data_IF_759591760235
#
_entry.id   IF_759591760235
#
_cell.length_a   1.000
_cell.length_b   1.000
_cell.length_c   1.000
_cell.angle_alpha   90.00
_cell.angle_beta   90.00
_cell.angle_gamma   90.00
#
_symmetry.space_group_name_H-M   'P 1'
#
loop_
_entity.id
_entity.type
_entity.pdbx_description
1 polymer ?
#
# COMPACT_ATOMS: atom_id res chain seq x y z
N UNK A 1 -3.66 16.58 16.66
CA UNK A 1 -4.10 16.54 15.33
C UNK A 1 -4.10 17.11 14.13
N UNK A 2 -3.71 18.43 14.63
CA UNK A 2 -3.69 19.47 13.33
C UNK A 2 -2.28 19.91 12.92
N UNK A 3 -1.53 19.73 14.55
CA UNK A 3 0.16 19.93 14.38
C UNK A 3 0.56 18.90 13.68
N UNK A 4 0.04 17.58 13.50
CA UNK A 4 0.43 16.11 12.68
C UNK A 4 0.13 16.49 11.63
N UNK A 5 -0.66 17.22 11.26
CA UNK A 5 -0.83 17.50 9.84
C UNK A 5 -0.40 18.49 8.94
N UNK A 6 0.67 19.31 9.89
CA UNK A 6 1.21 19.91 9.38
C UNK A 6 2.68 19.93 9.40
N UNK A 7 2.89 18.47 9.54
CA UNK A 7 4.23 17.99 9.30
C UNK A 7 4.20 17.25 7.99
N UNK A 8 3.01 17.26 7.26
CA UNK A 8 2.53 16.42 6.08
C UNK A 8 3.18 17.30 4.94
N UNK A 9 3.40 18.79 4.80
CA UNK A 9 3.45 19.60 4.07
C UNK A 9 2.11 20.40 3.30
N UNK A 10 2.29 21.43 2.75
CA UNK A 10 1.32 22.39 2.26
C UNK A 10 0.79 21.39 1.51
N UNK A 11 0.71 20.48 0.38
CA UNK A 11 -0.08 20.33 -0.62
C UNK A 11 -1.11 19.00 -0.08
N UNK A 12 -0.92 18.60 1.46
CA UNK A 12 -2.05 17.96 1.71
C UNK A 12 -3.00 17.91 2.36
N UNK A 13 -4.27 17.24 1.32
CA UNK A 13 -5.34 17.60 1.55
C UNK A 13 -6.05 16.59 2.39
N UNK A 14 -6.62 17.25 2.98
CA UNK A 14 -7.81 16.78 4.35
C UNK A 14 -9.40 15.89 3.98
N UNK A 15 -9.29 14.73 4.51
CA UNK A 15 -10.60 14.05 4.83
C UNK A 15 -10.88 14.08 6.04
N UNK A 16 -12.06 14.74 6.55
CA UNK A 16 -12.74 14.73 8.05
C UNK A 16 -13.69 13.56 7.60
N UNK A 17 -13.44 12.21 8.75
CA UNK A 17 -14.45 11.59 9.32
C UNK A 17 -14.76 12.20 10.81
N UNK A 18 -15.99 11.95 10.67
CA UNK A 18 -16.60 12.83 12.21
C UNK A 18 -16.98 11.20 13.03
N UNK A 19 -16.45 11.11 14.55
CA UNK A 19 -16.67 10.30 15.41
C UNK A 19 -17.14 10.75 16.77
N UNK A 20 -18.16 10.49 16.95
CA UNK A 20 -19.19 11.32 17.91
C UNK A 20 -19.63 10.43 18.60
N UNK A 21 -19.84 8.97 19.13
CA UNK A 21 -20.29 7.71 19.34
C UNK A 21 -21.18 8.46 20.71
N UNK A 22 -20.29 8.72 21.65
CA UNK A 22 -21.54 8.47 23.21
C UNK A 22 -21.02 10.33 23.62
N UNK A 23 -20.27 11.11 23.18
CA UNK A 23 -19.56 12.10 24.21
C UNK A 23 -20.62 13.11 25.19
N UNK A 24 -22.00 13.10 24.17
CA UNK A 24 -22.64 14.38 24.44
C UNK A 24 -24.36 13.33 23.92
N UNK A 25 -25.33 12.95 24.38
CA UNK A 25 -26.36 12.60 23.93
C UNK A 25 -27.39 13.62 23.09
N UNK A 26 -26.69 14.77 23.05
CA UNK A 26 -27.24 16.21 22.76
C UNK A 26 -27.02 15.70 21.08
N UNK A 27 -26.06 14.96 20.56
CA UNK A 27 -26.12 14.70 18.81
C UNK A 27 -26.37 13.34 18.26
N UNK A 28 -26.62 12.57 19.08
CA UNK A 28 -27.77 11.22 18.75
C UNK A 28 -28.83 11.66 17.77
N UNK A 29 -29.64 11.77 16.90
CA UNK A 29 -30.64 12.36 16.43
C UNK A 29 -30.86 13.84 15.87
N UNK A 30 -30.00 14.79 16.02
CA UNK A 30 -30.15 16.10 16.16
C UNK A 30 -28.99 16.15 14.92
N UNK A 31 -29.60 16.30 13.97
CA UNK A 31 -28.62 16.64 12.52
C UNK A 31 -28.58 18.06 12.52
N UNK A 32 -29.35 19.43 12.65
CA UNK A 32 -28.43 20.88 12.77
C UNK A 32 -26.97 20.61 13.89
N UNK A 33 -27.03 19.89 14.91
CA UNK A 33 -26.19 19.70 16.16
C UNK A 33 -24.71 18.91 15.51
N UNK A 34 -25.21 17.94 14.23
CA UNK A 34 -24.41 17.09 14.02
C UNK A 34 -23.55 17.84 12.96
N UNK A 35 -24.48 18.60 11.87
CA UNK A 35 -23.66 19.60 11.31
C UNK A 35 -23.09 21.00 11.33
N UNK A 36 -23.63 21.44 12.66
CA UNK A 36 -22.63 22.02 13.23
C UNK A 36 -21.29 21.77 13.78
N UNK A 37 -21.14 20.72 14.42
CA UNK A 37 -20.19 20.68 14.92
C UNK A 37 -19.13 19.54 13.42
N UNK A 38 -19.34 19.04 12.20
CA UNK A 38 -18.76 19.22 11.31
C UNK A 38 -18.11 20.89 10.49
N UNK A 39 -19.18 21.78 10.11
CA UNK A 39 -18.80 22.52 10.19
C UNK A 39 -17.71 23.45 10.84
N UNK A 40 -17.73 23.10 12.42
CA UNK A 40 -16.89 24.00 13.06
C UNK A 40 -15.51 23.52 12.88
N UNK A 41 -15.46 21.91 13.03
CA UNK A 41 -14.57 21.39 12.89
C UNK A 41 -13.69 21.00 11.76
N UNK A 42 -14.47 21.46 10.49
CA UNK A 42 -13.77 21.92 9.31
C UNK A 42 -13.71 23.35 9.00
N UNK A 43 -13.95 24.14 9.77
CA UNK A 43 -13.68 25.61 9.63
C UNK A 43 -12.34 25.60 10.46
N UNK A 44 -12.10 24.67 11.72
CA UNK A 44 -11.10 25.02 12.48
C UNK A 44 -9.78 24.66 11.82
N UNK A 45 -9.97 23.39 10.59
CA UNK A 45 -8.96 22.68 10.09
C UNK A 45 -8.36 23.73 8.86
N UNK A 46 -9.27 24.52 8.37
CA UNK A 46 -8.90 25.69 7.04
C UNK A 46 -8.16 26.65 8.00
N UNK A 47 -8.39 27.51 8.73
CA UNK A 47 -8.10 28.44 9.77
C UNK A 47 -6.77 28.29 10.11
N UNK A 48 -6.26 27.40 9.87
CA UNK A 48 -4.71 26.40 10.08
C UNK A 48 -4.50 25.94 8.49
N UNK A 49 -4.76 26.55 7.68
CA UNK A 49 -4.36 26.76 6.19
C UNK A 49 -4.33 25.55 5.19
N UNK A 50 -5.42 24.70 5.75
CA UNK A 50 -5.41 22.81 4.96
C UNK A 50 -6.89 23.16 4.25
N UNK A 51 -6.46 22.73 3.03
CA UNK A 51 -7.50 22.46 2.43
C UNK A 51 -8.66 21.00 2.99
N UNK A 52 -9.80 21.56 3.28
CA UNK A 52 -10.60 19.97 3.68
C UNK A 52 -11.68 19.67 2.01
N UNK A 53 -10.99 18.34 1.67
CA UNK A 53 -12.03 17.91 0.31
C UNK A 53 -13.08 16.94 0.43
N UNK A 54 -13.15 16.69 1.52
CA UNK A 54 -14.49 15.68 2.17
C UNK A 54 -14.71 15.61 3.41
N UNK A 55 -16.06 15.13 3.81
CA UNK A 55 -16.34 15.18 5.46
C UNK A 55 -17.44 14.12 5.44
N UNK A 56 -17.13 13.36 6.51
CA UNK A 56 -18.33 12.21 6.49
C UNK A 56 -18.83 12.71 7.53
N UNK A 57 -20.09 12.31 7.83
CA UNK A 57 -21.04 12.47 9.39
C UNK A 57 -20.71 11.48 10.76
N UNK A 58 -20.15 10.42 9.84
CA UNK A 58 -20.52 9.02 10.63
C UNK A 58 -19.27 7.75 10.29
N UNK A 59 -18.60 7.12 11.27
CA UNK A 59 -17.31 6.68 10.75
C UNK A 59 -17.83 4.83 11.53
N UNK A 60 -18.16 4.09 10.75
CA UNK A 60 -18.57 2.86 11.05
C UNK A 60 -19.32 2.53 11.58
N UNK A 61 -20.74 3.17 11.27
CA UNK A 61 -22.23 3.88 11.67
C UNK A 61 -22.88 1.81 11.92
N UNK A 62 -22.61 1.12 11.13
CA UNK A 62 -22.89 -0.28 11.11
C UNK A 62 -22.32 -1.02 12.23
N UNK A 63 -21.74 -0.72 12.99
CA UNK A 63 -20.85 -1.51 13.73
C UNK A 63 -21.04 -1.07 15.09
N UNK A 64 -22.29 -0.91 15.65
CA UNK A 64 -23.06 -0.29 16.61
C UNK A 64 -22.37 0.42 17.60
N UNK A 65 -21.99 1.14 17.46
CA UNK A 65 -21.22 2.34 18.28
C UNK A 65 -22.10 3.44 18.58
N UNK A 66 -23.43 3.75 18.00
CA UNK A 66 -24.37 4.64 18.64
C UNK A 66 -24.42 6.21 18.18
N UNK A 67 -23.67 5.79 16.88
CA UNK A 67 -23.50 7.03 16.02
C UNK A 67 -24.86 8.01 15.40
N UNK A 68 -25.56 6.45 14.94
CA UNK A 68 -26.76 7.41 14.83
C UNK A 68 -27.65 6.38 13.89
N UNK A 69 -28.59 5.91 13.26
CA UNK A 69 -29.47 5.51 12.04
C UNK A 69 -28.87 6.10 10.81
N UNK A 70 -29.36 5.43 9.60
CA UNK A 70 -28.61 5.88 8.27
C UNK A 70 -29.68 7.04 7.70
N UNK A 71 -30.96 7.48 8.72
CA UNK A 71 -32.05 8.29 8.41
C UNK A 71 -31.21 9.81 9.38
N UNK A 72 -30.46 9.41 9.50
CA UNK A 72 -29.91 10.76 10.88
C UNK A 72 -28.58 10.99 10.17
N UNK A 73 -27.88 10.26 9.13
CA UNK A 73 -26.85 10.54 8.23
C UNK A 73 -27.52 11.28 7.33
N UNK A 74 -28.58 11.20 6.84
CA UNK A 74 -29.19 11.66 5.35
C UNK A 74 -29.66 12.79 5.96
N UNK A 75 -30.09 12.77 7.32
CA UNK A 75 -30.45 14.52 7.70
C UNK A 75 -29.42 15.88 7.72
N UNK A 76 -28.28 14.96 8.99
CA UNK A 76 -27.05 15.51 8.97
C UNK A 76 -26.52 16.18 7.41
N UNK A 77 -26.44 15.12 6.42
CA UNK A 77 -25.62 15.57 5.06
C UNK A 77 -26.53 16.55 4.55
N UNK A 78 -28.30 16.82 4.58
CA UNK A 78 -29.43 17.56 4.41
C UNK A 78 -28.63 19.32 4.83
N UNK A 79 -28.44 19.25 6.17
CA UNK A 79 -28.39 20.24 6.79
C UNK A 79 -27.20 20.70 6.62
N UNK A 80 -25.57 19.93 6.35
CA UNK A 80 -24.57 20.42 5.92
C UNK A 80 -25.15 21.28 4.28
N UNK A 81 -25.64 20.75 3.34
CA UNK A 81 -25.92 21.23 1.96
C UNK A 81 -26.52 22.48 2.13
N UNK A 82 -26.98 23.27 3.44
CA UNK A 82 -27.70 24.55 3.61
C UNK A 82 -26.52 25.66 3.31
N UNK A 83 -25.14 25.02 4.16
CA UNK A 83 -24.10 25.82 4.22
C UNK A 83 -23.20 25.70 2.88
N UNK A 84 -22.84 27.39 2.57
CA UNK A 84 -22.39 27.17 1.48
C UNK A 84 -20.62 26.96 1.45
N UNK A 85 -19.88 26.59 2.69
CA UNK A 85 -19.08 25.99 2.69
C UNK A 85 -18.58 24.85 2.28
N UNK A 86 -19.89 23.58 2.36
CA UNK A 86 -20.00 22.26 1.77
C UNK A 86 -20.38 22.22 0.45
N UNK A 87 -20.57 23.56 -0.68
CA UNK A 87 -20.80 23.15 -2.17
C UNK A 87 -19.49 23.17 -2.41
N UNK A 88 -18.04 22.74 -1.67
CA UNK A 88 -16.74 22.72 -2.60
C UNK A 88 -16.49 21.46 -2.01
N UNK A 89 -16.87 21.24 -1.06
CA UNK A 89 -16.46 19.81 -0.10
C UNK A 89 -17.59 18.46 -0.45
N UNK A 90 -16.79 17.69 -0.39
CA UNK A 90 -17.71 16.25 -0.99
C UNK A 90 -18.06 15.67 0.50
N UNK A 91 -19.41 15.60 0.36
CA UNK A 91 -20.26 14.95 1.88
C UNK A 91 -20.10 13.11 1.09
N UNK A 92 -18.96 12.64 2.17
CA UNK A 92 -19.10 11.08 2.02
C UNK A 92 -19.77 9.87 2.45
N UNK A 93 -20.12 9.07 2.39
CA UNK A 93 -21.19 8.08 3.21
C UNK A 93 -21.30 6.53 2.41
N UNK A 94 -21.56 5.82 2.78
CA UNK A 94 -21.75 5.18 4.18
C UNK A 94 -20.59 5.41 5.15
N UNK A 95 -19.62 5.01 4.92
CA UNK A 95 -18.39 4.80 5.30
C UNK A 95 -18.73 3.82 6.45
N UNK A 96 -19.36 2.39 5.74
CA UNK A 96 -19.28 1.49 6.43
C UNK A 96 -18.03 0.57 6.90
N UNK A 97 -18.31 -0.19 7.86
CA UNK A 97 -17.43 -1.42 8.62
C UNK A 97 -17.21 -2.50 7.77
N UNK A 98 -19.18 -2.96 7.28
CA UNK A 98 -18.90 -3.83 6.85
C UNK A 98 -19.70 -3.77 5.42
N UNK A 99 -18.40 -4.05 4.39
CA UNK A 99 -19.03 -4.28 3.39
C UNK A 99 -20.94 -4.49 2.59
N UNK A 100 -21.23 -5.76 3.19
CA UNK A 100 -22.24 -6.15 2.87
C UNK A 100 -23.38 -4.66 3.49
N UNK A 101 -23.17 -3.87 4.00
CA UNK A 101 -23.65 -2.84 4.30
C UNK A 101 -23.70 -1.74 3.74
N UNK A 102 -22.51 -1.54 3.13
CA UNK A 102 -22.24 -0.52 1.67
C UNK A 102 -23.22 -0.29 0.79
N UNK A 103 -23.56 -0.92 -0.05
CA UNK A 103 -24.95 -0.61 -0.63
C UNK A 103 -25.77 -0.02 -0.34
N UNK A 104 -26.53 -0.73 0.77
CA UNK A 104 -28.14 -0.58 2.07
C UNK A 104 -28.10 0.62 1.88
N UNK A 105 -26.58 1.56 3.04
CA UNK A 105 -26.60 2.48 3.48
C UNK A 105 -26.35 3.60 2.39
N UNK A 106 -25.63 3.44 1.35
CA UNK A 106 -25.57 3.86 -0.27
C UNK A 106 -26.63 4.74 -0.42
N UNK A 107 -27.55 3.53 -1.21
CA UNK A 107 -28.68 3.83 -1.85
C UNK A 107 -29.65 4.52 -1.36
N UNK A 108 -30.00 4.39 0.44
CA UNK A 108 -30.57 5.56 0.87
C UNK A 108 -29.84 6.78 0.78
N UNK A 109 -28.67 7.09 1.19
CA UNK A 109 -28.04 8.45 1.35
C UNK A 109 -27.77 8.91 -0.03
N UNK A 110 -27.76 8.27 -1.28
CA UNK A 110 -27.10 9.26 -2.41
C UNK A 110 -27.43 10.17 -3.28
N UNK A 111 -28.79 10.56 -2.67
CA UNK A 111 -29.34 11.80 -3.17
C UNK A 111 -29.01 12.98 -2.90
N UNK A 112 -27.90 12.96 -1.30
CA UNK A 112 -27.34 14.09 -0.99
C UNK A 112 -25.87 14.23 -0.63
N UNK A 113 -25.23 12.48 -1.11
CA UNK A 113 -23.82 12.56 -0.99
C UNK A 113 -23.15 13.08 -2.53
N UNK A 114 -21.79 13.24 -2.36
CA UNK A 114 -20.72 13.12 -3.73
C UNK A 114 -20.15 11.96 -4.01
N UNK A 115 -19.80 11.07 -2.63
CA UNK A 115 -18.66 10.58 -2.13
C UNK A 115 -19.34 9.08 -1.75
N UNK A 116 -19.68 7.95 -1.98
CA UNK A 116 -19.38 6.95 -1.61
C UNK A 116 -18.00 6.43 -1.19
N UNK A 117 -18.10 5.52 0.36
CA UNK A 117 -17.39 5.30 1.14
C UNK A 117 -17.84 4.17 2.06
N UNK A 118 -16.63 3.13 1.52
CA UNK A 118 -16.57 1.90 2.70
C UNK A 118 -15.23 1.30 2.75
N UNK A 119 -15.62 0.44 4.16
CA UNK A 119 -14.17 0.14 4.52
C UNK A 119 -14.25 -1.82 4.40
N UNK A 120 -13.29 -2.55 4.11
CA UNK A 120 -13.65 -3.85 4.19
C UNK A 120 -13.30 -4.20 5.37
N UNK A 121 -13.68 -4.20 6.40
CA UNK A 121 -13.33 -5.21 7.75
C UNK A 121 -14.19 -6.65 8.28
N UNK A 122 -15.37 -6.52 7.43
CA UNK A 122 -16.21 -7.51 7.24
C UNK A 122 -17.26 -7.20 5.95
N UNK A 123 -17.60 -8.52 6.02
CA UNK A 123 -18.59 -8.72 4.65
C UNK A 123 -18.20 -9.73 3.22
N UNK A 124 -18.68 -9.51 2.31
CA UNK A 124 -18.31 -10.37 1.18
C UNK A 124 -17.44 -9.64 -0.02
N UNK A 125 -16.74 -10.30 -0.76
CA UNK A 125 -15.73 -9.49 -1.29
C UNK A 125 -17.19 -8.90 -2.58
N UNK A 126 -17.52 -9.77 -2.99
CA UNK A 126 -18.42 -9.28 -3.78
C UNK A 126 -19.56 -8.34 -3.85
N UNK A 127 -19.58 -7.58 -2.76
CA UNK A 127 -20.36 -6.54 -2.30
C UNK A 127 -18.92 -5.69 -2.51
N UNK A 128 -18.17 -5.69 -1.54
CA UNK A 128 -17.19 -4.95 -1.52
C UNK A 128 -16.76 -4.11 -3.39
N UNK A 129 -16.30 -5.20 -3.86
CA UNK A 129 -16.17 -5.00 -5.20
C UNK A 129 -17.15 -4.35 -6.07
N UNK A 130 -18.50 -4.21 -5.91
CA UNK A 130 -19.87 -4.00 -6.72
C UNK A 130 -19.96 -3.01 -5.56
N UNK A 131 -19.54 -2.49 -4.69
CA UNK A 131 -19.92 -1.07 -4.09
C UNK A 131 -19.08 0.06 -5.00
N UNK A 132 -17.79 -0.10 -5.41
CA UNK A 132 -17.22 0.79 -6.32
C UNK A 132 -17.57 1.42 -7.38
N UNK A 133 -18.40 0.11 -8.16
CA UNK A 133 -18.86 -0.01 -9.65
C UNK A 133 -20.19 1.03 -9.42
N UNK A 134 -21.05 0.45 -8.48
CA UNK A 134 -22.36 1.13 -8.10
C UNK A 134 -21.80 2.65 -8.04
N UNK A 135 -21.75 3.65 -7.13
CA UNK A 135 -20.57 4.19 -7.02
C UNK A 135 -20.85 5.02 -8.08
N UNK A 136 -19.57 5.37 -8.68
CA UNK A 136 -19.17 5.23 -10.01
C UNK A 136 -20.26 5.62 -11.25
N UNK A 137 -20.96 4.49 -11.79
CA UNK A 137 -22.26 3.85 -12.21
C UNK A 137 -23.13 5.45 -11.79
N UNK A 138 -23.38 5.88 -11.12
CA UNK A 138 -24.06 7.30 -9.93
C UNK A 138 -23.55 8.64 -10.25
N UNK A 139 -22.43 8.54 -10.61
CA UNK A 139 -21.19 9.81 -11.19
C UNK A 139 -21.05 10.19 -9.99
N UNK A 140 -20.60 9.71 -8.68
CA UNK A 140 -20.07 9.90 -7.83
C UNK A 140 -18.85 9.26 -8.01
N UNK A 141 -17.61 10.03 -6.67
CA UNK A 141 -16.23 9.82 -6.14
C UNK A 141 -16.89 8.47 -5.64
N UNK A 142 -15.83 7.74 -5.41
CA UNK A 142 -15.81 6.62 -4.90
C UNK A 142 -14.21 5.99 -3.80
N UNK A 143 -15.10 6.12 -2.63
CA UNK A 143 -13.44 6.18 -1.15
C UNK A 143 -14.00 5.32 -0.60
N UNK A 144 -11.83 4.41 -0.42
CA UNK A 144 -11.68 3.66 0.91
C UNK A 144 -11.13 4.48 1.69
N UNK A 145 -11.18 5.21 2.73
CA UNK A 145 -10.50 6.19 3.36
C UNK A 145 -10.06 5.25 5.02
N UNK A 146 -10.07 4.00 4.54
CA UNK A 146 -9.65 3.53 5.38
C UNK A 146 -9.06 1.80 4.76
N UNK A 147 -8.10 1.83 4.19
CA UNK A 147 -7.79 0.35 3.95
C UNK A 147 -6.55 0.40 4.97
N UNK A 148 -6.79 -1.44 4.92
CA UNK A 148 -5.85 -1.94 5.58
C UNK A 148 -4.36 -2.93 5.10
N UNK A 149 -4.53 -3.13 3.68
CA UNK A 149 -3.52 -4.06 2.86
C UNK A 149 -4.03 -3.55 1.41
N UNK A 150 -3.05 -3.86 1.12
CA UNK A 150 -2.50 -3.82 -1.18
C UNK A 150 -3.83 -4.60 -1.19
N UNK A 151 -4.02 -5.29 -1.33
CA UNK A 151 -5.34 -6.08 -1.74
C UNK A 151 -6.77 -5.39 -1.37
N UNK A 152 -6.78 -5.04 -0.65
CA UNK A 152 -8.53 -3.54 -1.01
C UNK A 152 -7.96 -2.90 -1.60
N UNK A 153 -6.50 -1.87 -1.88
CA UNK A 153 -6.28 -1.26 -2.85
C UNK A 153 -6.40 -1.42 -3.94
N UNK A 154 -6.06 -2.82 -4.61
CA UNK A 154 -5.85 -3.45 -5.78
C UNK A 154 -7.26 -3.51 -6.26
N UNK A 155 -8.46 -3.88 -5.43
CA UNK A 155 -9.76 -4.37 -5.83
C UNK A 155 -10.14 -3.11 -5.56
N UNK A 156 -10.29 -2.32 -4.85
CA UNK A 156 -10.64 -0.85 -4.79
C UNK A 156 -10.59 -0.49 -6.23
N UNK A 157 -9.62 -0.06 -7.30
CA UNK A 157 -9.12 0.97 -7.88
C UNK A 157 -9.31 0.06 -8.96
N UNK A 158 -9.27 -1.47 -9.16
CA UNK A 158 -9.99 -2.06 -10.31
C UNK A 158 -11.30 -1.82 -10.73
N UNK A 159 -12.04 -1.80 -9.63
CA UNK A 159 -13.98 -1.55 -9.57
C UNK A 159 -14.19 0.15 -9.46
N UNK A 160 -13.19 0.66 -9.40
CA UNK A 160 -13.72 2.33 -9.71
C UNK A 160 -13.35 3.16 -8.79
N UNK A 161 -12.44 2.86 -7.41
CA UNK A 161 -11.89 3.82 -6.41
C UNK A 161 -11.11 4.64 -6.61
N UNK A 162 -11.59 5.92 -6.41
CA UNK A 162 -10.78 6.62 -6.83
C UNK A 162 -9.61 7.25 -5.57
N UNK A 163 -10.15 7.17 -4.23
CA UNK A 163 -9.21 7.93 -3.21
C UNK A 163 -9.20 6.50 -2.49
N UNK A 164 -7.89 5.76 -2.36
CA UNK A 164 -7.68 5.41 -1.03
C UNK A 164 -6.68 6.05 0.05
N UNK A 165 -7.24 5.67 1.04
CA UNK A 165 -6.30 6.15 2.34
C UNK A 165 -6.16 5.52 3.66
N UNK A 166 -4.43 5.16 3.68
CA UNK A 166 -3.91 4.14 5.00
C UNK A 166 -4.86 4.25 5.86
N UNK A 167 -4.87 2.78 6.68
CA UNK A 167 -5.11 3.03 8.12
C UNK A 167 -3.78 2.83 8.28
N UNK A 168 -3.29 3.68 9.09
CA UNK A 168 -1.91 3.63 9.46
C UNK A 168 -0.58 4.58 8.55
N UNK A 169 0.56 3.42 7.81
CA UNK A 169 1.81 4.07 6.76
C UNK A 169 1.69 3.23 5.78
N UNK A 170 1.97 3.96 4.36
CA UNK A 170 1.69 3.29 3.43
C UNK A 170 3.38 3.09 3.12
N UNK A 171 3.94 1.93 4.12
CA UNK A 171 4.95 1.21 3.88
C UNK A 171 5.34 0.30 2.84
N UNK A 172 6.35 0.19 2.45
CA UNK A 172 7.25 -0.76 1.58
C UNK A 172 6.06 -1.38 0.30
N UNK A 173 5.22 -2.37 0.17
CA UNK A 173 4.00 -2.74 -0.96
C UNK A 173 3.42 -1.67 -1.20
N UNK A 174 2.74 -0.89 -0.05
CA UNK A 174 1.58 -0.09 -0.20
C UNK A 174 2.25 1.58 -0.62
N UNK A 175 3.53 1.92 -0.24
CA UNK A 175 4.25 3.05 -0.90
C UNK A 175 4.51 2.92 -2.62
N UNK A 176 4.70 1.83 -2.79
CA UNK A 176 5.12 1.03 -3.78
C UNK A 176 3.70 0.79 -5.05
N UNK A 177 2.78 0.45 -4.28
CA UNK A 177 1.50 0.68 -4.88
C UNK A 177 0.85 1.88 -5.23
N UNK A 178 0.81 2.45 -4.53
CA UNK A 178 0.48 4.16 -4.90
C UNK A 178 1.11 4.67 -5.61
N UNK A 179 2.50 4.69 -5.85
CA UNK A 179 3.41 5.08 -7.31
C UNK A 179 2.94 4.40 -8.53
N UNK A 180 2.29 3.05 -8.56
CA UNK A 180 2.20 2.28 -9.25
C UNK A 180 0.94 2.57 -10.16
N UNK A 181 -0.12 2.84 -8.91
CA UNK A 181 -1.26 2.81 -9.41
C UNK A 181 -1.83 4.50 -10.10
N UNK A 182 -0.39 5.36 -10.20
CA UNK A 182 -0.85 6.44 -11.24
C UNK A 182 -0.59 6.33 -12.63
N UNK A 183 -0.31 5.07 -12.63
CA UNK A 183 0.14 4.24 -13.91
C UNK A 183 -0.65 3.64 -14.93
N UNK A 184 0.17 2.50 -14.99
CA UNK A 184 -0.82 1.94 -16.20
C UNK A 184 -1.00 0.21 -15.52
N UNK A 185 -2.17 -0.47 -15.04
CA UNK A 185 -2.69 -1.50 -15.32
C UNK A 185 -2.32 -2.66 -16.62
N UNK A 186 -1.65 -3.34 -16.33
CA UNK A 186 -0.76 -4.15 -17.37
C UNK A 186 -1.47 -5.83 -17.02
N UNK A 187 -1.99 -6.01 -15.74
CA UNK A 187 -2.33 -7.45 -15.33
C UNK A 187 -3.48 -7.10 -14.58
N UNK A 188 -4.57 -8.21 -14.20
CA UNK A 188 -5.08 -8.43 -12.77
C UNK A 188 -5.92 -9.65 -12.58
N UNK A 189 -5.70 -10.45 -11.42
CA UNK A 189 -6.42 -11.44 -10.84
C UNK A 189 -6.52 -11.30 -9.36
N UNK A 190 -8.13 -12.12 -9.38
CA UNK A 190 -8.52 -12.16 -7.89
C UNK A 190 -9.13 -13.94 -7.49
N UNK A 191 -9.47 -13.46 -6.68
CA UNK A 191 -9.47 -15.32 -5.90
C UNK A 191 -10.38 -15.01 -4.88
N UNK A 192 -12.01 -14.38 -5.34
CA UNK A 192 -12.58 -13.85 -4.00
C UNK A 192 -12.65 -14.63 -2.61
N UNK A 193 -13.07 -16.38 -2.91
CA UNK A 193 -12.89 -17.02 -2.06
C UNK A 193 -12.13 -16.84 -0.52
N UNK A 194 -10.97 -16.94 -1.63
CA UNK A 194 -9.68 -16.91 -0.78
C UNK A 194 -9.40 -15.08 -0.05
N UNK A 195 -10.53 -14.32 -0.73
CA UNK A 195 -9.76 -12.90 -0.52
C UNK A 195 -8.58 -12.39 -0.48
N UNK A 196 -8.19 -12.55 -1.89
CA UNK A 196 -6.89 -12.34 -2.35
C UNK A 196 -7.27 -11.51 -3.63
N UNK A 197 -6.03 -11.09 -4.31
CA UNK A 197 -5.68 -10.40 -5.71
C UNK A 197 -4.17 -9.92 -5.60
N UNK A 198 -3.77 -9.86 -6.71
CA UNK A 198 -2.76 -9.94 -7.40
C UNK A 198 -2.65 -9.39 -8.72
N UNK A 199 -2.01 -8.24 -9.27
CA UNK A 199 -2.10 -7.30 -10.35
C UNK A 199 -0.71 -6.70 -10.42
N UNK A 200 -0.19 -6.19 -12.02
CA UNK A 200 0.72 -5.88 -12.66
C UNK A 200 0.73 -4.00 -13.33
N UNK A 201 1.40 -3.55 -12.65
CA UNK A 201 1.54 -2.00 -13.12
C UNK A 201 2.53 -2.28 -13.92
N UNK A 202 2.66 -0.89 -14.75
CA UNK A 202 3.91 0.08 -14.94
C UNK A 202 3.49 1.45 -14.38
N UNK A 203 4.61 2.05 -13.69
CA UNK A 203 4.61 2.93 -13.38
C UNK A 203 4.77 4.03 -14.11
N UNK A 204 4.56 5.78 -13.72
CA UNK A 204 4.62 6.99 -15.03
C UNK A 204 6.23 6.90 -15.26
N UNK A 205 7.10 6.54 -14.59
CA UNK A 205 8.29 6.39 -14.64
C UNK A 205 9.03 5.09 -15.32
N UNK A 206 8.10 4.48 -15.92
CA UNK A 206 8.24 3.07 -16.90
C UNK A 206 8.85 1.92 -15.98
N UNK A 207 8.75 2.08 -14.87
CA UNK A 207 9.11 0.77 -13.75
C UNK A 207 7.68 -0.32 -13.76
N UNK A 208 8.31 -1.46 -13.94
CA UNK A 208 6.81 -2.57 -13.77
C UNK A 208 7.13 -3.57 -12.92
N UNK A 209 6.15 -3.77 -12.01
CA UNK A 209 5.90 -4.61 -10.93
C UNK A 209 4.75 -4.54 -10.54
N UNK A 210 4.84 -6.52 -10.03
CA UNK A 210 3.63 -7.07 -9.82
C UNK A 210 3.36 -7.05 -7.95
N UNK A 211 2.01 -6.65 -7.65
CA UNK A 211 1.81 -7.17 -7.01
C UNK A 211 0.66 -8.17 -5.77
N UNK A 212 0.78 -8.25 -4.87
CA UNK A 212 -0.06 -9.69 -4.09
C UNK A 212 -0.37 -8.80 -3.03
N UNK A 213 -1.56 -9.48 -2.74
CA UNK A 213 -2.11 -8.88 -1.19
C UNK A 213 -3.35 -9.50 -0.86
N UNK A 214 -3.75 -9.80 0.63
CA UNK A 214 -4.59 -10.63 1.19
C UNK A 214 -5.35 -9.64 2.03
N UNK A 215 -6.20 -10.31 2.30
CA UNK A 215 -7.55 -9.14 3.08
C UNK A 215 -6.92 -9.74 4.19
N UNK A 216 -6.82 -8.60 5.16
CA UNK A 216 -6.39 -8.42 6.88
C UNK A 216 -7.24 -9.80 7.77
N UNK A 217 -8.31 -9.85 7.48
CA UNK A 217 -9.37 -10.80 8.44
C UNK A 217 -9.85 -12.24 7.69
N UNK A 218 -9.94 -12.13 6.58
CA UNK A 218 -10.66 -13.55 5.62
C UNK A 218 -9.59 -14.07 4.53
N UNK A 219 -8.60 -13.99 4.74
CA UNK A 219 -7.72 -14.55 3.43
C UNK A 219 -7.84 -16.44 4.19
N UNK A 220 -7.64 -16.72 2.98
CA UNK A 220 -7.01 -18.21 2.38
C UNK A 220 -5.81 -18.03 1.73
N UNK A 221 -4.91 -19.29 2.18
CA UNK A 221 -3.36 -18.82 1.10
C UNK A 221 -3.68 -19.07 -0.34
N UNK A 222 -3.26 -18.38 -1.28
CA UNK A 222 -3.50 -18.24 -2.50
C UNK A 222 -2.10 -17.93 -3.08
N UNK A 223 -2.25 -18.86 -4.38
CA UNK A 223 -1.10 -18.43 -5.29
C UNK A 223 -1.38 -17.72 -6.59
N UNK A 224 -0.75 -16.94 -7.09
CA UNK A 224 -0.52 -16.48 -8.26
C UNK A 224 0.57 -16.46 -9.26
N UNK A 225 0.50 -16.95 -10.05
CA UNK A 225 1.70 -17.26 -11.46
C UNK A 225 1.25 -16.12 -12.80
N UNK A 226 2.10 -15.36 -12.36
CA UNK A 226 2.58 -14.05 -13.43
C UNK A 226 3.06 -15.02 -14.93
N UNK A 227 2.87 -14.75 -15.72
CA UNK A 227 3.60 -14.91 -17.14
C UNK A 227 3.64 -13.64 -17.92
N UNK A 228 5.16 -13.73 -18.27
CA UNK A 228 5.63 -12.87 -19.83
C UNK A 228 5.30 -13.15 -21.01
N UNK A 229 4.10 -12.54 -21.34
CA UNK A 229 3.74 -12.76 -22.83
C UNK A 229 4.95 -13.10 -24.41
N UNK A 230 6.05 -11.74 -24.23
CA UNK A 230 6.89 -12.06 -25.16
C UNK A 230 8.16 -12.34 -24.96
N UNK A 231 8.73 -11.66 -23.82
CA UNK A 231 9.83 -12.18 -23.58
C UNK A 231 10.17 -12.82 -22.16
N UNK A 232 11.40 -13.37 -22.21
CA UNK A 232 12.11 -13.72 -20.36
C UNK A 232 12.12 -12.71 -19.84
N UNK A 233 11.84 -12.48 -18.77
CA UNK A 233 12.41 -11.36 -17.46
C UNK A 233 13.13 -11.96 -15.93
N UNK A 234 13.84 -10.65 -15.20
CA UNK A 234 14.08 -10.81 -13.95
C UNK A 234 12.91 -10.39 -13.04
N UNK A 235 12.42 -11.33 -12.09
CA UNK A 235 11.46 -11.25 -11.05
C UNK A 235 12.55 -10.78 -9.90
N UNK A 236 12.80 -9.79 -9.22
CA UNK A 236 13.43 -9.47 -8.49
C UNK A 236 14.90 -9.53 -8.74
N UNK A 237 15.52 -9.44 -9.34
CA UNK A 237 16.96 -10.19 -9.87
C UNK A 237 16.66 -11.62 -10.52
N UNK A 238 15.89 -12.14 -10.35
CA UNK A 238 15.99 -13.84 -10.42
C UNK A 238 15.61 -13.87 -12.18
N UNK A 239 16.14 -14.69 -12.54
CA UNK A 239 16.07 -15.13 -14.10
C UNK A 239 17.30 -14.93 -14.58
N UNK A 240 17.12 -15.28 -16.45
CA UNK A 240 16.10 -14.75 -16.78
C UNK A 240 14.71 -15.96 -17.15
N UNK A 241 13.54 -15.87 -16.86
CA UNK A 241 12.56 -16.90 -17.08
C UNK A 241 11.13 -16.01 -17.47
N UNK A 242 9.91 -16.52 -18.21
CA UNK A 242 9.12 -16.50 -18.35
C UNK A 242 7.97 -16.12 -16.99
N UNK A 243 7.96 -17.27 -16.25
CA UNK A 243 7.24 -17.69 -15.31
C UNK A 243 7.66 -17.26 -14.24
N UNK A 244 6.73 -16.56 -12.74
CA UNK A 244 6.75 -16.45 -11.30
C UNK A 244 5.26 -16.71 -10.74
N UNK A 245 5.72 -17.46 -9.41
CA UNK A 245 4.65 -17.71 -8.83
C UNK A 245 5.19 -16.85 -7.61
N UNK A 246 4.06 -16.15 -7.01
CA UNK A 246 3.93 -15.47 -5.89
C UNK A 246 2.43 -16.65 -5.04
N UNK A 247 3.50 -16.69 -3.68
CA UNK A 247 2.40 -17.31 -2.75
C UNK A 247 2.24 -16.39 -1.22
N UNK A 248 1.08 -15.89 -1.80
CA UNK A 248 0.11 -15.28 -0.39
C UNK A 248 -0.30 -15.96 0.52
N UNK A 249 0.37 -15.79 1.83
CA UNK A 249 -0.10 -16.57 2.91
C UNK A 249 -1.11 -16.33 3.84
N UNK A 250 -2.43 -16.82 3.85
CA UNK A 250 -3.54 -16.56 4.74
C UNK A 250 -3.48 -17.51 5.32
N UNK A 251 -5.03 -17.05 6.66
CA UNK A 251 -5.64 -17.61 7.94
C UNK A 251 -6.53 -19.16 7.12
N UNK A 252 -7.01 -19.43 7.80
CA UNK A 252 -8.01 -20.73 8.07
C UNK A 252 -9.26 -20.22 7.75
N UNK A 253 -9.74 -19.19 8.44
CA UNK A 253 -10.93 -18.61 8.83
C UNK A 253 -11.01 -17.03 9.10
N UNK A 254 -12.00 -16.71 9.16
CA UNK A 254 -12.42 -15.43 9.87
C UNK A 254 -11.34 -15.01 11.36
N UNK A 255 -10.55 -14.50 10.85
CA UNK A 255 -9.82 -13.76 11.75
C UNK A 255 -8.89 -14.83 12.49
N UNK A 256 -8.87 -16.27 11.93
CA UNK A 256 -8.17 -17.46 12.53
C UNK A 256 -6.59 -17.70 11.92
N UNK A 257 -5.41 -17.42 12.17
CA UNK A 257 -4.67 -17.38 11.69
C UNK A 257 -3.91 -16.31 10.60
N UNK A 258 -4.31 -15.91 10.67
CA UNK A 258 -4.32 -14.29 9.98
C UNK A 258 -3.22 -13.66 9.47
N UNK A 259 -2.57 -13.96 8.39
CA UNK A 259 -1.41 -12.56 7.68
C UNK A 259 -1.89 -11.89 7.02
N UNK A 260 -1.61 -10.37 7.13
CA UNK A 260 -2.21 -9.59 6.40
C UNK A 260 -0.41 -9.38 5.32
N UNK A 261 -0.49 -10.73 4.82
CA UNK A 261 0.31 -10.90 3.42
C UNK A 261 -0.13 -9.58 1.79
N UNK A 262 1.61 -8.40 2.05
CA UNK A 262 1.41 -7.85 1.00
C UNK A 262 2.72 -8.21 0.30
N UNK A 263 2.50 -8.03 -0.72
CA UNK A 263 3.82 -8.40 -1.31
C UNK A 263 3.81 -7.40 -2.93
N UNK A 264 5.40 -7.18 -2.72
CA UNK A 264 5.40 -6.47 -4.42
C UNK A 264 7.01 -6.99 -4.89
N UNK A 265 6.82 -7.67 -6.22
CA UNK A 265 7.81 -8.26 -7.00
C UNK A 265 8.51 -7.16 -8.35
N UNK A 266 9.64 -6.54 -8.51
CA UNK A 266 10.14 -6.03 -9.60
C UNK A 266 10.54 -6.70 -10.62
N UNK A 267 9.84 -6.00 -11.76
CA UNK A 267 9.60 -6.95 -13.17
C UNK A 267 10.60 -6.73 -13.94
N UNK A 268 11.86 -6.50 -14.63
CA UNK A 268 12.99 -6.05 -15.43
C UNK A 268 13.52 -6.72 -16.13
N UNK A 269 13.91 -6.14 -17.79
CA UNK A 269 14.11 -6.72 -18.97
C UNK A 269 15.61 -5.99 -19.28
N UNK A 270 16.34 -6.54 -20.09
CA UNK A 270 17.28 -5.78 -21.29
C UNK A 270 18.32 -5.85 -20.40
N UNK A 271 19.05 -4.51 -21.61
CA UNK A 271 20.13 -3.34 -21.12
C UNK A 271 19.93 -2.86 -19.90
N UNK A 272 18.31 -2.17 -19.20
CA UNK A 272 18.25 -2.06 -17.71
C UNK A 272 18.67 -2.72 -16.72
N UNK A 273 18.06 -3.84 -16.89
CA UNK A 273 18.81 -4.50 -15.81
C UNK A 273 20.15 -4.26 -15.20
N UNK A 274 20.70 -3.41 -14.40
CA UNK A 274 21.85 -3.55 -13.73
C UNK A 274 22.03 -4.13 -12.44
N UNK A 275 23.50 -4.97 -11.81
CA UNK A 275 23.13 -5.52 -10.30
C UNK A 275 23.51 -3.96 -9.31
N UNK A 276 22.56 -4.16 -8.54
CA UNK A 276 22.64 -3.07 -7.71
C UNK A 276 24.06 -3.47 -6.85
N UNK A 277 24.86 -4.42 -6.81
CA UNK A 277 26.10 -4.83 -6.20
C UNK A 277 26.91 -4.86 -6.92
N UNK A 278 28.13 -4.35 -7.57
CA UNK A 278 28.98 -3.86 -8.79
C UNK A 278 30.26 -3.40 -8.15
N UNK A 279 31.36 -3.64 -7.77
CA UNK A 279 32.53 -2.75 -7.68
C UNK A 279 32.97 -2.96 -6.18
N UNK A 280 34.11 -1.97 -5.82
CA UNK A 280 35.23 -2.56 -4.85
C UNK A 280 34.22 -2.15 -3.16
N UNK A 281 34.23 -2.59 -2.54
CA UNK A 281 33.98 -2.87 -1.11
C UNK A 281 34.45 -3.38 -0.08
N UNK A 282 34.24 -2.92 1.06
CA UNK A 282 35.25 -3.04 2.60
C UNK A 282 33.40 -4.27 3.39
N UNK A 283 33.90 -5.18 3.49
CA UNK A 283 32.44 -6.49 3.88
C UNK A 283 33.11 -6.01 5.66
N UNK A 284 31.69 -5.69 5.80
CA UNK A 284 32.03 -5.57 7.66
C UNK A 284 31.05 -6.60 8.16
N UNK A 285 31.29 -7.44 9.12
CA UNK A 285 30.00 -8.12 9.95
C UNK A 285 29.47 -7.20 10.94
N UNK A 286 28.11 -7.69 10.99
CA UNK A 286 27.19 -7.07 11.78
C UNK A 286 27.35 -7.11 12.98
N UNK A 287 27.24 -7.86 13.60
CA UNK A 287 27.61 -8.83 14.74
C UNK A 287 29.18 -7.90 15.49
N UNK A 288 30.51 -8.49 14.66
CA UNK A 288 31.31 -7.85 15.42
C UNK A 288 32.08 -6.81 15.10
N UNK A 289 32.00 -6.14 14.02
CA UNK A 289 31.96 -5.03 13.27
C UNK A 289 33.57 -4.84 12.71
N UNK A 290 33.93 -6.08 12.84
CA UNK A 290 35.40 -6.66 11.89
C UNK A 290 34.83 -6.46 10.96
N UNK A 291 35.93 -6.42 9.76
CA UNK A 291 35.78 -6.71 8.09
C UNK A 291 36.72 -7.98 7.63
N UNK A 292 36.44 -8.38 6.85
CA UNK A 292 36.72 -9.38 6.36
C UNK A 292 38.25 -8.86 5.24
N UNK A 293 39.33 -10.03 5.62
CA UNK A 293 40.44 -10.12 4.80
C UNK A 293 40.91 -11.05 4.57
N UNK A 294 42.26 -11.25 3.95
CA UNK A 294 43.22 -11.89 3.12
C UNK A 294 44.10 -11.52 4.62
N UNK A 295 44.30 -12.83 5.55
CA UNK A 295 45.52 -12.94 6.65
C UNK A 295 47.06 -12.60 5.61
N UNK A 296 47.26 -11.62 6.57
CA UNK A 296 48.47 -11.23 6.37
C UNK A 296 48.90 -10.80 4.67
N UNK A 297 48.17 -9.92 4.92
CA UNK A 297 48.01 -9.25 3.25
C UNK A 297 48.63 -10.25 2.14
N UNK A 298 48.51 -11.69 2.40
CA UNK A 298 49.21 -12.81 1.77
C UNK A 298 48.66 -12.29 0.30
N UNK A 299 49.25 -13.16 -0.75
CA UNK A 299 49.07 -13.15 -2.20
C UNK A 299 49.26 -14.50 -3.00
N UNK A 300 49.46 -15.00 -1.91
CA UNK A 300 49.43 -16.80 -2.18
C UNK A 300 48.20 -17.54 -2.72
N UNK A 301 47.58 -18.29 -3.38
CA UNK A 301 46.42 -19.21 -3.87
C UNK A 301 46.92 -19.88 -1.84
N UNK A 302 45.19 -20.39 -1.39
CA UNK A 302 44.87 -20.77 -0.41
C UNK A 302 44.97 -20.11 1.00
N UNK A 303 45.53 -18.99 0.78
CA UNK A 303 45.02 -17.79 1.90
C UNK A 303 44.83 -17.69 2.32
N UNK A 304 44.52 -17.71 4.00
CA UNK A 304 43.18 -17.45 4.44
C UNK A 304 42.43 -16.12 4.71
N UNK A 305 41.63 -16.73 4.71
CA UNK A 305 40.61 -15.52 4.70
C UNK A 305 39.97 -15.38 6.25
N UNK A 306 39.48 -13.94 6.84
CA UNK A 306 39.35 -13.91 8.66
C UNK A 306 38.78 -13.02 9.02
N UNK A 307 38.28 -12.56 9.70
CA UNK A 307 37.73 -11.02 10.31
C UNK A 307 38.73 -10.34 11.10
N UNK A 308 39.03 -8.76 10.75
CA UNK A 308 39.97 -8.26 11.88
C UNK A 308 39.52 -6.84 11.40
N UNK A 309 40.29 -6.27 12.70
CA UNK A 309 39.81 -4.54 12.80
C UNK A 309 40.50 -3.80 11.31
N UNK A 310 39.64 -3.10 10.84
CA UNK A 310 39.47 -2.08 9.99
C UNK A 310 40.83 -1.42 9.86
N UNK A 311 41.27 -1.12 8.66
CA UNK A 311 42.71 -0.59 8.52
C UNK A 311 42.28 0.60 7.29
N UNK A 312 42.26 1.60 7.35
CA UNK A 312 41.86 2.59 5.79
C UNK A 312 42.99 2.42 5.13
N UNK A 313 42.64 2.58 3.91
CA UNK A 313 43.46 1.92 2.91
C UNK A 313 44.10 0.82 2.55
N UNK A 314 43.67 -0.11 3.72
CA UNK A 314 44.24 -1.28 2.99
C UNK A 314 43.81 -2.19 2.34
N UNK A 315 44.64 -2.61 1.38
CA UNK A 315 43.80 -3.33 0.25
C UNK A 315 43.53 -4.88 0.41
N UNK A 316 43.85 -5.10 1.23
CA UNK A 316 43.59 -6.86 1.48
C UNK A 316 42.57 -7.18 2.49
N UNK A 317 41.90 -5.82 2.63
CA UNK A 317 40.37 -5.50 3.14
C UNK A 317 39.51 -5.17 2.35
N UNK A 318 39.74 -4.89 0.97
CA UNK A 318 38.81 -4.82 -0.20
C UNK A 318 38.77 -5.73 -0.80
N UNK A 319 37.17 -5.92 -1.28
CA UNK A 319 36.88 -6.59 -2.20
C UNK A 319 36.23 -6.40 -3.75
N UNK A 320 36.54 -6.56 -4.71
CA UNK A 320 35.73 -6.45 -5.46
C UNK A 320 34.60 -6.94 -5.69
N UNK A 321 33.45 -7.10 -5.91
CA UNK A 321 31.92 -7.81 -5.58
C UNK A 321 31.78 -7.66 -7.23
N UNK A 322 32.01 -8.99 -7.75
CA UNK A 322 31.76 -9.19 -9.23
C UNK A 322 29.91 -9.74 -9.71
N UNK A 323 28.93 -9.31 -9.99
CA UNK A 323 27.66 -10.51 -10.59
C UNK A 323 28.63 -11.56 -11.40
N UNK A 324 28.26 -12.68 -11.42
CA UNK A 324 28.73 -14.25 -12.10
C UNK A 324 27.66 -13.70 -13.31
N UNK A 325 28.71 -14.01 -14.53
CA UNK A 325 28.09 -13.81 -16.12
C UNK A 325 28.36 -12.55 -16.77
N UNK A 326 28.34 -12.65 -17.81
CA UNK A 326 28.52 -11.54 -18.86
C UNK A 326 27.50 -10.71 -19.50
N UNK A 327 26.24 -10.71 -19.05
CA UNK A 327 24.93 -10.48 -19.33
C UNK A 327 24.19 -9.15 -18.73
N UNK A 328 24.16 -8.10 -19.46
CA UNK A 328 23.34 -7.27 -18.87
C UNK A 328 22.56 -7.78 -18.40
N UNK A 329 21.83 -7.76 -16.96
CA UNK A 329 20.64 -8.77 -16.71
C UNK A 329 20.63 -9.97 -16.87
N UNK A 330 21.61 -10.30 -16.01
CA UNK A 330 22.00 -11.52 -15.84
C UNK A 330 21.07 -12.03 -14.42
N UNK A 331 21.47 -13.72 -14.05
CA UNK A 331 21.28 -13.98 -12.96
C UNK A 331 22.05 -12.68 -11.85
N UNK A 332 21.72 -12.23 -10.94
CA UNK A 332 22.37 -11.45 -9.84
C UNK A 332 22.50 -12.08 -8.41
N UNK A 333 22.08 -13.37 -8.74
CA UNK A 333 21.96 -14.18 -7.01
C UNK A 333 23.69 -14.72 -7.23
N UNK A 334 24.33 -14.65 -7.74
CA UNK A 334 25.59 -15.37 -7.39
C UNK A 334 26.42 -14.18 -7.94
N UNK A 335 27.66 -13.84 -6.72
CA UNK A 335 28.90 -12.90 -7.08
C UNK A 335 30.08 -13.69 -6.23
N UNK A 336 31.11 -13.24 -7.49
CA UNK A 336 32.82 -13.07 -6.96
C UNK A 336 33.39 -12.35 -5.91
N UNK A 337 33.91 -12.41 -4.98
CA UNK A 337 34.54 -11.70 -4.37
C UNK A 337 36.11 -11.84 -4.45
N UNK A 338 36.69 -10.67 -4.78
CA UNK A 338 37.84 -10.99 -5.57
C UNK A 338 38.80 -9.59 -4.91
N UNK A 339 39.76 -10.75 -3.98
CA UNK A 339 41.01 -9.65 -3.35
C UNK A 339 41.60 -8.42 -3.97
N UNK A 340 40.92 -6.90 -3.37
CA UNK A 340 41.30 -6.06 -4.02
C UNK A 340 43.72 -5.84 -4.45
N UNK A 341 43.95 -6.70 -3.27
CA UNK A 341 45.29 -6.60 -3.62
C UNK A 341 46.21 -7.53 -4.52
N UNK A 342 45.67 -8.83 -4.35
CA UNK A 342 46.12 -10.04 -5.18
C UNK A 342 45.37 -10.69 -6.44
N UNK A 343 43.96 -9.91 -6.50
CA UNK A 343 43.56 -10.28 -7.70
C UNK A 343 42.80 -11.62 -7.36
N UNK A 344 42.43 -12.36 -6.48
CA UNK A 344 42.20 -13.51 -6.66
C UNK A 344 40.91 -14.06 -5.68
N UNK A 345 39.68 -14.66 -6.45
CA UNK A 345 38.47 -15.22 -5.55
C UNK A 345 38.91 -15.62 -4.61
N UNK A 346 37.72 -15.54 -3.85
CA UNK A 346 37.49 -16.93 -2.38
C UNK A 346 36.97 -18.02 -3.23
N UNK A 347 37.62 -19.41 -2.55
CA UNK A 347 37.17 -19.97 -3.38
C UNK A 347 36.38 -21.14 -2.13
#
# INVERSE_FOLDING_TARGET
RINLINLTGSKTLVALNCYHPTVDGGYAGNAERGAQLIDFTTRRVQERGRKVITVSPFNEPDFGWGQGTVTDFYNIAGELRKNPRFDTIRISGGNTLNSDQALPWYNQLKSRLDEGNTHQLAGSFDNFASFYKTVRANGHHATGDELHNVMEAMVGVEYGMQTGIWWGTAEYARGEFVKASDGRRLAYAEHRPNWTAASVYRNPEGKVQAFGGTSERQAVTTSYSFLSKEKSVFFDGKGPQRAYTMVLPGGTGYQTGQTNAEAVVNISWGDDVQPVINGKYVLVNRLSKKVMEVALASTAAGANVRQNAYTAGATHQQWEVRPVGTRIGGDFSYFTFVAAHSGKAID
#
